data_IF_426740297868
#
_entry.id   IF_426740297868
#
_cell.length_a   1.000
_cell.length_b   1.000
_cell.length_c   1.000
_cell.angle_alpha   90.00
_cell.angle_beta   90.00
_cell.angle_gamma   90.00
#
_symmetry.space_group_name_H-M   'P 1'
#
loop_
_entity.id
_entity.type
_entity.pdbx_description
1 polymer ?
#
# COMPACT_ATOMS: atom_id res chain seq x y z
N UNK A 1 -2.90 -29.02 2.64
CA UNK A 1 -4.31 -29.37 2.43
C UNK A 1 -4.23 -28.77 0.51
N UNK A 2 -5.12 -29.25 -0.29
CA UNK A 2 -4.94 -29.19 -1.79
C UNK A 2 -6.47 -28.57 -1.87
N UNK A 3 -6.20 -27.45 -2.65
CA UNK A 3 -7.23 -26.38 -3.33
C UNK A 3 -7.47 -26.13 -4.79
N UNK A 4 -8.67 -26.40 -5.60
CA UNK A 4 -8.63 -26.08 -6.44
C UNK A 4 -9.80 -25.25 -7.10
N UNK A 5 -9.36 -23.75 -7.33
CA UNK A 5 -10.58 -22.91 -7.87
C UNK A 5 -10.52 -23.04 -9.53
N UNK A 6 -11.90 -23.13 -10.05
CA UNK A 6 -11.95 -23.77 -11.22
C UNK A 6 -13.50 -22.07 -11.50
N UNK A 7 -13.31 -22.69 -13.15
CA UNK A 7 -14.76 -21.82 -13.42
C UNK A 7 -15.01 -20.46 -12.99
N UNK A 8 -13.63 -19.60 -13.46
CA UNK A 8 -13.33 -18.40 -13.49
C UNK A 8 -12.81 -17.66 -14.30
N UNK A 9 -12.65 -16.54 -14.69
CA UNK A 9 -11.62 -15.55 -15.68
C UNK A 9 -10.27 -15.51 -14.76
N UNK A 10 -9.26 -16.01 -14.88
CA UNK A 10 -8.08 -16.32 -14.14
C UNK A 10 -6.90 -15.15 -14.47
N UNK A 11 -6.70 -13.91 -13.56
CA UNK A 11 -5.05 -12.88 -14.20
C UNK A 11 -4.11 -13.45 -13.71
N UNK A 12 -3.38 -13.87 -14.90
CA UNK A 12 -2.03 -14.25 -14.93
C UNK A 12 -1.25 -12.45 -15.17
N UNK A 13 0.06 -13.16 -15.40
CA UNK A 13 1.13 -12.26 -15.72
C UNK A 13 1.39 -12.01 -17.03
N UNK A 14 0.76 -13.20 -17.89
CA UNK A 14 0.44 -12.80 -19.16
C UNK A 14 -1.01 -12.30 -19.73
N UNK A 15 -1.93 -11.91 -18.73
CA UNK A 15 -3.36 -11.52 -19.59
C UNK A 15 -3.95 -12.80 -18.95
N UNK A 16 -5.20 -12.17 -19.41
CA UNK A 16 -6.24 -13.42 -19.09
C UNK A 16 -6.68 -14.72 -19.41
N UNK A 17 -7.30 -15.53 -18.56
CA UNK A 17 -7.41 -16.98 -19.03
C UNK A 17 -8.56 -17.19 -18.65
N UNK A 18 -9.54 -16.69 -19.36
CA UNK A 18 -11.21 -17.31 -19.99
C UNK A 18 -11.58 -18.50 -19.10
N UNK A 19 -10.53 -19.69 -19.62
CA UNK A 19 -11.24 -21.03 -18.54
C UNK A 19 -9.45 -21.37 -17.90
N UNK A 20 -9.99 -22.40 -17.06
CA UNK A 20 -9.03 -22.92 -16.40
C UNK A 20 -9.05 -23.24 -14.60
N UNK A 21 -7.66 -23.23 -13.88
CA UNK A 21 -8.19 -23.26 -12.40
C UNK A 21 -6.50 -23.26 -12.17
N UNK A 22 -6.59 -22.67 -10.83
CA UNK A 22 -5.56 -22.27 -9.42
C UNK A 22 -5.24 -23.44 -8.66
N UNK A 23 -4.48 -23.99 -8.54
CA UNK A 23 -4.03 -24.82 -7.36
C UNK A 23 -2.96 -24.47 -6.59
N UNK A 24 -3.92 -24.71 -5.51
CA UNK A 24 -3.25 -24.15 -4.14
C UNK A 24 -2.90 -25.55 -3.12
N UNK A 25 -1.68 -25.14 -3.21
CA UNK A 25 -1.00 -26.43 -2.25
C UNK A 25 -0.76 -25.79 -0.69
N UNK A 26 -1.18 -26.19 0.72
CA UNK A 26 -0.83 -25.31 1.35
C UNK A 26 -0.79 -23.83 1.51
N UNK A 27 -0.03 -23.06 1.68
CA UNK A 27 0.75 -21.88 1.26
C UNK A 27 1.10 -21.22 0.26
N UNK A 28 1.10 -22.35 -1.03
CA UNK A 28 1.88 -21.90 -2.42
C UNK A 28 0.66 -21.89 -2.98
N UNK A 29 0.94 -21.60 -4.13
CA UNK A 29 0.39 -21.97 -5.72
C UNK A 29 1.11 -22.81 -6.50
N UNK A 30 0.32 -24.29 -6.66
CA UNK A 30 1.11 -25.29 -7.12
C UNK A 30 0.89 -25.24 -8.67
N UNK A 31 -0.03 -24.76 -9.02
CA UNK A 31 0.27 -24.76 -10.67
C UNK A 31 -1.37 -23.48 -11.24
N UNK A 32 -1.04 -22.57 -12.13
CA UNK A 32 -2.45 -22.21 -13.02
C UNK A 32 -1.96 -22.51 -14.33
N UNK A 33 -3.46 -23.28 -14.00
CA UNK A 33 -3.62 -23.94 -16.24
C UNK A 33 -4.55 -23.34 -16.80
N UNK A 34 -4.97 -23.10 -17.98
CA UNK A 34 -5.31 -23.34 -19.06
C UNK A 34 -6.66 -24.26 -19.19
N UNK A 35 -6.55 -25.37 -18.18
CA UNK A 35 -7.69 -26.40 -18.54
C UNK A 35 -8.51 -26.49 -16.88
N UNK A 36 -9.49 -27.28 -17.12
CA UNK A 36 -9.94 -27.62 -15.63
C UNK A 36 -8.82 -29.49 -15.47
N UNK A 37 -8.28 -29.38 -14.38
CA UNK A 37 -8.27 -31.20 -14.13
C UNK A 37 -8.78 -31.22 -13.05
N UNK A 38 -9.39 -32.30 -13.20
CA UNK A 38 -10.01 -33.27 -12.34
C UNK A 38 -9.56 -34.00 -10.97
N UNK A 39 -9.22 -32.89 -10.54
CA UNK A 39 -8.10 -33.34 -9.41
C UNK A 39 -8.76 -34.10 -7.85
N UNK A 40 -8.47 -35.57 -7.73
CA UNK A 40 -9.12 -36.43 -6.94
C UNK A 40 -8.07 -35.98 -5.08
N UNK A 41 -9.44 -35.71 -4.68
CA UNK A 41 -9.07 -35.29 -3.49
C UNK A 41 -8.51 -33.44 -2.92
N UNK A 42 -8.66 -32.70 -3.97
CA UNK A 42 -8.38 -31.33 -3.76
C UNK A 42 -10.23 -30.92 -3.12
N UNK A 43 -9.70 -29.69 -2.41
CA UNK A 43 -11.35 -28.95 -2.27
C UNK A 43 -11.77 -28.12 -3.58
N UNK A 44 -12.64 -28.36 -3.94
CA UNK A 44 -13.58 -27.59 -5.11
C UNK A 44 -14.13 -26.40 -4.90
N UNK A 45 -13.45 -25.93 -5.81
CA UNK A 45 -13.81 -24.11 -5.39
C UNK A 45 -14.89 -23.40 -6.82
N UNK A 46 -15.62 -23.57 -7.01
CA UNK A 46 -16.74 -23.05 -8.28
C UNK A 46 -16.39 -21.24 -8.30
N UNK A 47 -15.62 -20.98 -9.04
CA UNK A 47 -15.93 -19.18 -8.74
C UNK A 47 -17.05 -18.77 -9.69
N UNK A 48 -17.71 -20.08 -10.18
CA UNK A 48 -18.93 -19.34 -11.23
C UNK A 48 -18.91 -18.07 -12.27
N UNK A 49 -17.76 -17.91 -12.79
CA UNK A 49 -17.44 -16.84 -13.96
C UNK A 49 -17.13 -15.73 -13.57
N UNK A 50 -16.51 -15.76 -12.50
CA UNK A 50 -16.18 -14.29 -11.50
C UNK A 50 -14.77 -14.07 -12.21
N UNK A 51 -13.76 -13.26 -11.53
CA UNK A 51 -12.61 -13.00 -11.83
C UNK A 51 -11.60 -13.25 -10.54
N UNK A 52 -10.91 -14.74 -11.00
CA UNK A 52 -9.68 -14.66 -10.31
C UNK A 52 -8.25 -13.98 -9.92
N UNK A 53 -8.02 -13.23 -9.47
CA UNK A 53 -7.13 -12.01 -9.08
C UNK A 53 -6.03 -12.37 -8.27
N UNK A 54 -4.64 -12.04 -8.56
CA UNK A 54 -4.04 -12.24 -7.02
C UNK A 54 -4.24 -11.01 -6.19
N UNK A 55 -3.90 -11.73 -4.90
CA UNK A 55 -4.38 -10.72 -3.30
C UNK A 55 -3.69 -9.41 -3.48
N UNK A 56 -3.89 -8.65 -2.89
CA UNK A 56 -3.62 -7.02 -3.31
C UNK A 56 -2.19 -6.88 -2.18
N UNK A 57 -1.20 -5.95 -2.56
CA UNK A 57 -0.14 -6.13 -1.24
C UNK A 57 -0.27 -3.88 -0.83
N UNK A 58 -0.68 -4.17 0.29
CA UNK A 58 -1.02 -2.87 0.69
C UNK A 58 0.36 -2.34 1.51
N UNK A 59 0.91 -1.22 0.47
CA UNK A 59 1.96 -0.83 0.96
C UNK A 59 2.44 0.41 2.27
N UNK A 60 1.32 0.87 2.42
CA UNK A 60 0.78 2.04 3.10
C UNK A 60 -0.79 2.47 3.58
N UNK A 61 -0.66 1.93 4.79
CA UNK A 61 -1.68 2.43 6.02
C UNK A 61 -1.53 2.18 7.61
N UNK A 62 -2.07 3.49 7.77
CA UNK A 62 -1.59 3.34 9.64
C UNK A 62 -2.73 2.69 10.48
N UNK A 63 -3.60 2.48 9.96
CA UNK A 63 -4.65 1.34 10.59
C UNK A 63 -5.93 0.92 9.96
N UNK A 64 -6.77 0.27 10.68
CA UNK A 64 -7.99 -0.21 10.42
C UNK A 64 -8.62 -1.00 11.17
N UNK A 65 -10.45 -0.55 10.72
CA UNK A 65 -11.23 -2.05 12.25
C UNK A 65 -10.95 -1.29 13.50
N UNK A 66 -10.85 -0.46 13.59
CA UNK A 66 -11.21 0.32 14.82
C UNK A 66 -9.31 0.93 15.82
N UNK A 67 -8.03 0.68 15.21
CA UNK A 67 -7.27 0.46 15.77
C UNK A 67 -6.05 0.61 14.70
N UNK A 68 -4.93 1.51 15.34
CA UNK A 68 -3.88 2.38 14.98
C UNK A 68 -2.81 1.48 15.03
N UNK A 69 -1.48 1.57 13.80
CA UNK A 69 -0.11 0.72 14.60
C UNK A 69 0.58 1.74 14.98
N UNK A 70 0.39 2.74 14.64
CA UNK A 70 1.03 3.50 16.13
C UNK A 70 0.55 3.29 18.08
N UNK A 71 -0.10 2.77 17.98
CA UNK A 71 -1.22 1.57 19.56
C UNK A 71 0.07 0.82 19.50
N UNK A 72 1.07 0.23 18.80
CA UNK A 72 2.73 -0.15 19.00
C UNK A 72 2.12 -1.82 20.04
N UNK A 73 0.69 -2.29 19.68
CA UNK A 73 0.28 -3.85 20.76
C UNK A 73 0.43 -4.58 19.36
N UNK A 74 -0.12 -5.71 19.46
CA UNK A 74 -0.04 -7.18 18.76
C UNK A 74 -1.75 -6.75 18.56
N UNK A 75 -2.04 -6.61 19.38
CA UNK A 75 -3.52 -7.02 19.31
C UNK A 75 -4.34 -5.64 18.56
N UNK A 76 -4.08 -4.52 17.97
CA UNK A 76 -3.81 -3.67 17.18
C UNK A 76 -3.46 -3.60 15.61
N UNK A 77 -2.23 -4.02 16.26
CA UNK A 77 -1.42 -4.89 14.32
C UNK A 77 -2.47 -6.17 13.85
N UNK A 78 -3.40 -7.16 14.94
CA UNK A 78 -4.01 -8.19 14.14
C UNK A 78 -5.02 -7.19 13.88
N UNK A 79 -5.63 -6.82 14.71
CA UNK A 79 -7.38 -6.04 14.22
C UNK A 79 -7.47 -5.88 12.95
N UNK A 80 -5.82 -4.49 12.65
CA UNK A 80 -6.05 -3.59 11.07
C UNK A 80 -5.89 -4.76 10.59
N UNK A 81 -4.79 -5.47 10.43
CA UNK A 81 -4.26 -6.69 9.32
C UNK A 81 -5.57 -7.03 8.90
N UNK A 82 -5.98 -8.03 9.82
CA UNK A 82 -7.60 -9.06 9.87
C UNK A 82 -8.76 -7.65 9.17
N UNK A 83 -8.87 -6.54 9.31
CA UNK A 83 -9.89 -5.47 8.36
C UNK A 83 -9.19 -5.25 7.08
N UNK A 84 -8.05 -5.00 6.46
CA UNK A 84 -7.23 -5.13 5.51
C UNK A 84 -7.43 -6.12 4.64
N UNK A 85 -7.71 -7.55 5.03
CA UNK A 85 -7.23 -8.92 4.62
C UNK A 85 -8.56 -8.96 4.00
N UNK A 86 -9.73 -8.77 4.88
CA UNK A 86 -11.12 -8.95 4.16
C UNK A 86 -11.46 -7.87 2.75
N UNK A 87 -10.89 -7.08 2.80
CA UNK A 87 -10.78 -5.67 1.50
C UNK A 87 -9.49 -6.15 0.60
N UNK A 88 -8.98 -7.85 0.96
CA UNK A 88 -8.32 -8.50 -0.60
C UNK A 88 -6.74 -7.85 -0.08
N UNK A 89 -6.16 -6.88 0.68
CA UNK A 89 -5.00 -6.53 1.49
C UNK A 89 -4.24 -8.11 1.96
N UNK A 90 -4.13 -8.95 1.17
CA UNK A 90 -3.50 -10.52 1.63
C UNK A 90 -1.99 -10.68 2.15
N UNK A 91 -1.51 -9.26 2.10
CA UNK A 91 -0.27 -8.46 1.90
C UNK A 91 0.20 -7.08 2.89
N UNK A 92 0.69 -7.20 3.41
CA UNK A 92 0.93 -5.75 4.19
C UNK A 92 2.00 -5.16 4.89
N UNK A 93 2.34 -3.67 4.77
CA UNK A 93 3.22 -3.50 5.63
C UNK A 93 2.76 -2.18 6.47
N UNK A 94 2.66 -2.47 7.83
CA UNK A 94 1.83 -1.48 8.47
C UNK A 94 2.91 -0.34 8.51
N UNK A 95 2.07 0.75 9.01
CA UNK A 95 2.59 1.87 8.61
C UNK A 95 2.65 2.95 10.00
N UNK A 96 3.75 3.18 10.64
CA UNK A 96 3.66 4.35 11.65
C UNK A 96 4.17 5.55 11.19
N UNK A 97 3.10 6.71 11.50
CA UNK A 97 2.85 8.14 11.65
C UNK A 97 3.92 8.66 12.11
N UNK A 98 4.54 9.83 12.14
CA UNK A 98 5.83 10.69 12.45
C UNK A 98 5.51 9.96 14.40
N UNK A 99 6.65 9.56 14.81
CA UNK A 99 6.58 9.37 16.30
C UNK A 99 8.19 9.04 16.98
N UNK A 100 8.12 9.24 18.33
CA UNK A 100 9.41 8.95 18.77
C UNK A 100 10.27 7.53 18.76
N UNK A 101 11.41 7.62 18.57
CA UNK A 101 12.23 6.47 18.24
C UNK A 101 11.91 5.39 19.46
N UNK A 102 11.37 5.40 20.53
CA UNK A 102 11.10 4.33 21.35
C UNK A 102 9.75 4.23 21.37
N UNK A 103 8.78 4.68 20.01
CA UNK A 103 7.50 3.70 19.90
C UNK A 103 7.86 3.25 18.57
N UNK A 104 8.59 3.59 18.07
CA UNK A 104 9.07 3.08 16.95
C UNK A 104 9.89 1.39 16.83
N UNK A 105 10.61 1.73 18.08
CA UNK A 105 10.96 -0.06 18.48
C UNK A 105 10.24 -0.27 19.13
N UNK A 106 9.17 -0.03 19.90
CA UNK A 106 8.04 -0.96 20.32
C UNK A 106 7.10 -1.86 19.34
N UNK A 107 7.16 -1.00 17.78
CA UNK A 107 6.24 -1.26 16.96
C UNK A 107 7.16 -2.03 16.09
N UNK A 108 8.13 -1.95 15.58
CA UNK A 108 9.45 -3.12 15.32
C UNK A 108 9.43 -4.33 16.02
N UNK A 109 9.35 -4.80 17.35
CA UNK A 109 9.28 -5.65 17.91
C UNK A 109 7.83 -6.03 17.52
N UNK A 110 6.83 -6.05 17.69
CA UNK A 110 5.37 -6.13 17.71
C UNK A 110 5.34 -6.79 15.79
N UNK A 111 6.09 -5.60 15.24
CA UNK A 111 6.07 -6.09 13.95
C UNK A 111 7.17 -7.15 13.82
N UNK A 112 8.55 -7.73 14.27
CA UNK A 112 9.34 -8.75 14.38
C UNK A 112 8.75 -10.16 14.64
N UNK A 113 7.74 -9.80 15.80
CA UNK A 113 6.58 -10.90 16.44
C UNK A 113 5.36 -12.08 14.85
N UNK A 114 4.89 -10.79 14.41
CA UNK A 114 4.39 -11.26 13.62
C UNK A 114 4.57 -11.43 12.38
N UNK A 115 5.97 -11.08 11.56
CA UNK A 115 6.64 -11.56 10.57
C UNK A 115 7.07 -12.49 10.84
N UNK A 116 7.84 -13.26 12.16
CA UNK A 116 8.51 -14.52 12.50
C UNK A 116 6.88 -15.93 12.33
N UNK A 117 5.73 -14.96 12.22
CA UNK A 117 4.42 -15.95 12.15
C UNK A 117 4.39 -16.99 10.81
N UNK A 118 4.13 -18.57 11.05
CA UNK A 118 4.31 -19.24 9.89
C UNK A 118 2.86 -18.62 9.24
N UNK A 119 2.85 -18.36 7.79
CA UNK A 119 2.18 -17.56 7.13
C UNK A 119 1.48 -16.17 7.65
N UNK A 120 2.25 -15.49 7.38
CA UNK A 120 2.10 -14.37 8.08
C UNK A 120 1.67 -13.13 6.46
N UNK A 121 0.95 -12.41 6.37
CA UNK A 121 0.57 -11.40 5.67
C UNK A 121 1.86 -10.27 5.68
N UNK A 122 2.52 -9.87 7.10
CA UNK A 122 3.14 -9.33 7.58
C UNK A 122 4.50 -9.39 6.55
N UNK A 123 4.99 -7.95 5.60
CA UNK A 123 5.88 -7.83 5.31
C UNK A 123 7.02 -7.32 5.57
N UNK A 124 7.16 -6.37 6.64
CA UNK A 124 7.99 -5.46 6.91
C UNK A 124 7.05 -4.27 7.64
N UNK A 125 7.82 -3.30 8.25
CA UNK A 125 7.42 -1.85 8.80
C UNK A 125 8.01 -0.84 7.77
N UNK A 126 6.72 -0.07 7.94
CA UNK A 126 6.94 1.18 6.75
C UNK A 126 6.95 2.25 8.28
N UNK A 127 7.62 3.19 7.86
CA UNK A 127 7.76 4.58 8.84
C UNK A 127 7.76 5.85 8.14
N UNK A 128 6.27 6.35 8.05
CA UNK A 128 6.15 7.63 7.46
C UNK A 128 6.59 8.88 8.29
N UNK A 129 7.63 9.29 8.42
CA UNK A 129 8.90 10.43 9.62
C UNK A 129 9.49 9.75 10.43
N UNK A 130 10.04 10.72 11.76
CA UNK A 130 9.12 12.07 11.95
C UNK A 130 10.03 12.94 10.81
N UNK A 131 10.78 12.21 9.89
CA UNK A 131 11.67 13.64 9.50
C UNK A 131 10.98 14.18 7.54
N UNK A 132 10.00 14.81 8.40
CA UNK A 132 9.21 15.50 7.37
C UNK A 132 9.21 16.81 7.93
N UNK A 133 9.03 17.71 6.18
CA UNK A 133 8.96 19.15 6.82
C UNK A 133 7.66 19.45 7.66
N UNK A 134 7.80 20.31 8.11
CA UNK A 134 6.53 20.95 9.25
C UNK A 134 5.93 22.08 8.37
N UNK A 135 6.30 22.53 6.93
CA UNK A 135 5.42 23.44 6.63
C UNK A 135 4.18 22.23 5.62
N UNK A 136 4.46 20.94 5.52
CA UNK A 136 3.73 20.07 5.02
C UNK A 136 3.84 19.08 5.85
N UNK A 137 3.12 19.05 6.95
CA UNK A 137 3.09 18.42 8.24
C UNK A 137 1.39 17.49 8.02
N UNK A 138 0.59 18.04 7.52
CA UNK A 138 -0.73 17.76 7.20
C UNK A 138 -1.56 17.15 8.36
N UNK A 139 -1.81 15.96 8.73
CA UNK A 139 -2.21 15.41 9.67
C UNK A 139 -1.09 15.32 10.84
N UNK A 140 -0.07 15.26 10.39
CA UNK A 140 1.53 14.44 11.08
C UNK A 140 1.96 15.36 11.81
N UNK A 141 1.38 15.49 13.61
CA UNK A 141 1.78 16.35 14.25
C UNK A 141 3.57 16.91 14.32
N UNK A 142 3.27 18.31 14.39
CA UNK A 142 4.66 19.17 14.01
C UNK A 142 5.37 18.93 15.10
N UNK A 143 5.16 18.64 16.32
CA UNK A 143 6.05 18.63 17.47
C UNK A 143 6.38 17.78 17.31
N UNK A 144 6.46 16.22 16.47
CA UNK A 144 7.45 14.95 16.31
C UNK A 144 8.46 15.08 15.41
N UNK A 145 7.81 16.40 14.58
CA UNK A 145 8.91 16.24 12.96
C UNK A 145 10.13 16.78 13.77
N UNK A 146 11.18 16.04 13.30
CA UNK A 146 12.86 16.54 13.09
C UNK A 146 13.77 16.63 11.64
N UNK A 147 14.70 16.62 11.93
CA UNK A 147 15.70 16.77 10.57
C UNK A 147 16.45 15.09 10.65
N UNK A 148 16.76 14.69 10.13
CA UNK A 148 17.17 12.95 10.15
C UNK A 148 18.63 13.52 10.87
N UNK A 149 18.34 12.31 12.14
CA UNK A 149 19.69 12.45 12.95
C UNK A 149 20.20 10.74 12.99
N UNK A 150 21.55 11.00 12.38
CA UNK A 150 22.56 9.66 11.94
C UNK A 150 22.85 8.71 13.13
N UNK A 151 22.99 9.24 14.24
CA UNK A 151 22.87 8.30 15.48
C UNK A 151 21.42 7.42 15.79
N UNK A 152 20.62 8.16 15.58
CA UNK A 152 19.11 7.60 15.87
C UNK A 152 18.96 6.80 15.08
N UNK A 153 19.28 6.90 13.49
CA UNK A 153 18.33 6.07 12.55
C UNK A 153 19.56 4.54 12.68
N UNK A 154 20.91 5.14 12.61
CA UNK A 154 21.78 4.04 12.19
C UNK A 154 21.47 3.05 13.60
N UNK A 155 21.67 3.57 14.50
CA UNK A 155 21.44 2.71 15.72
C UNK A 155 19.94 1.49 15.79
N UNK A 156 19.12 2.26 15.43
CA UNK A 156 17.83 1.49 15.09
C UNK A 156 17.90 0.36 13.72
N UNK A 157 18.65 0.90 12.63
CA UNK A 157 18.41 -0.06 11.08
C UNK A 157 19.53 -1.24 11.78
N UNK A 158 20.51 -0.90 12.32
CA UNK A 158 22.00 -2.04 12.93
C UNK A 158 20.94 -3.21 13.78
N UNK A 159 19.39 -2.80 14.23
CA UNK A 159 19.20 -3.54 15.56
C UNK A 159 18.39 -4.51 15.18
N UNK A 160 17.79 -4.16 13.41
CA UNK A 160 16.38 -4.69 12.97
C UNK A 160 16.46 -4.58 11.54
N UNK A 161 16.17 -5.97 10.90
CA UNK A 161 15.95 -6.04 9.05
C UNK A 161 14.26 -6.21 8.95
N UNK A 162 13.35 -5.55 9.94
CA UNK A 162 11.98 -5.67 9.68
C UNK A 162 11.63 -3.94 9.20
N UNK A 163 12.44 -3.16 9.37
CA UNK A 163 11.98 -1.56 8.57
C UNK A 163 11.99 -2.09 7.20
N UNK A 164 11.95 -1.47 5.85
CA UNK A 164 11.60 -1.87 4.77
C UNK A 164 11.05 -1.04 4.29
N UNK A 165 10.59 0.12 4.28
CA UNK A 165 10.02 1.64 3.65
C UNK A 165 10.78 2.25 4.90
N UNK A 166 11.33 3.54 4.46
CA UNK A 166 11.26 5.15 5.05
C UNK A 166 10.55 6.37 4.24
N UNK A 167 9.98 6.91 4.60
CA UNK A 167 9.70 8.16 4.25
C UNK A 167 10.17 9.62 4.86
N UNK A 168 10.46 10.60 4.01
CA UNK A 168 10.88 11.70 4.29
C UNK A 168 10.90 12.64 3.57
N UNK A 169 10.90 13.83 4.10
CA UNK A 169 11.07 15.21 3.06
C UNK A 169 12.50 15.39 2.88
N UNK A 170 13.00 15.10 1.07
CA UNK A 170 14.57 15.02 0.89
C UNK A 170 15.10 16.60 0.89
N UNK A 171 14.15 17.90 0.72
CA UNK A 171 15.31 18.96 1.65
C UNK A 171 15.35 19.33 2.90
N UNK A 172 15.25 18.30 3.87
CA UNK A 172 15.62 18.61 5.25
C UNK A 172 17.19 18.44 5.75
N UNK A 173 18.12 19.15 6.07
CA UNK A 173 19.34 18.98 6.69
C UNK A 173 19.73 17.58 7.07
N UNK A 174 20.52 16.95 6.37
CA UNK A 174 20.89 15.52 6.42
C UNK A 174 20.34 14.44 5.30
N UNK A 175 18.89 14.60 5.05
CA UNK A 175 18.10 13.85 4.39
C UNK A 175 18.64 12.69 3.31
N UNK A 176 19.59 13.60 2.74
CA UNK A 176 20.15 12.95 1.26
C UNK A 176 21.14 11.92 2.09
N UNK A 177 21.94 12.05 2.96
CA UNK A 177 23.05 11.08 3.81
C UNK A 177 21.91 10.11 4.48
N UNK A 178 20.71 10.08 4.99
CA UNK A 178 19.77 9.33 5.34
C UNK A 178 19.27 8.59 4.15
N UNK A 179 18.69 9.07 2.87
CA UNK A 179 18.57 8.43 2.07
C UNK A 179 19.74 7.50 1.42
N UNK A 180 20.61 7.64 1.13
CA UNK A 180 21.99 6.95 0.55
C UNK A 180 22.32 5.47 1.54
N UNK A 181 22.12 5.99 3.10
CA UNK A 181 22.45 4.91 3.92
C UNK A 181 21.28 3.85 3.47
N UNK A 182 19.83 4.32 3.97
CA UNK A 182 18.78 3.62 3.84
C UNK A 182 18.87 2.64 2.18
N UNK A 183 18.94 2.91 1.09
CA UNK A 183 19.70 2.75 -0.18
C UNK A 183 20.59 1.42 0.38
N UNK A 184 21.45 1.58 1.01
CA UNK A 184 23.12 0.58 1.01
C UNK A 184 22.54 -0.61 2.02
N UNK A 185 21.11 -0.20 2.87
CA UNK A 185 20.45 -1.44 3.56
C UNK A 185 19.12 -2.11 2.80
N UNK A 186 19.25 -1.99 1.27
CA UNK A 186 18.00 -2.18 0.39
C UNK A 186 16.78 -1.73 0.85
N UNK A 187 16.81 -0.67 2.00
CA UNK A 187 15.17 -0.10 2.26
C UNK A 187 14.69 0.63 1.60
N UNK A 188 13.99 0.83 1.09
CA UNK A 188 12.92 1.80 0.25
C UNK A 188 12.94 3.02 0.85
N UNK A 189 13.16 4.12 0.26
CA UNK A 189 12.81 5.89 0.82
C UNK A 189 12.06 6.26 0.37
N UNK A 190 11.04 7.25 0.16
CA UNK A 190 10.12 7.37 -0.41
C UNK A 190 10.17 9.32 0.22
N UNK A 191 9.70 10.43 -1.15
CA UNK A 191 9.59 11.34 -1.24
C UNK A 191 8.01 11.55 0.19
N UNK A 192 8.00 11.79 1.16
CA UNK A 192 6.82 12.57 1.62
C UNK A 192 6.94 14.22 2.27
N UNK A 193 5.87 14.45 2.59
CA UNK A 193 5.48 16.01 2.82
C UNK A 193 6.34 16.88 2.59
N UNK A 194 6.69 17.16 1.53
CA UNK A 194 7.72 18.14 0.56
C UNK A 194 7.37 19.20 0.16
N UNK A 195 8.54 20.35 0.35
CA UNK A 195 8.30 21.25 -0.51
C UNK A 195 9.13 21.45 -1.82
N UNK A 196 10.20 20.70 -1.95
CA UNK A 196 11.07 20.08 -2.65
C UNK A 196 10.59 20.28 -4.72
N UNK A 197 11.28 21.22 -5.16
CA UNK A 197 10.67 21.51 -6.43
C UNK A 197 12.12 20.54 -7.52
N UNK A 198 12.35 20.74 -8.67
CA UNK A 198 13.12 20.26 -9.57
C UNK A 198 14.54 19.56 -9.20
N UNK A 199 15.12 20.79 -8.80
CA UNK A 199 16.75 20.55 -8.51
C UNK A 199 16.27 19.56 -7.23
N UNK A 200 16.05 19.78 -6.32
CA UNK A 200 15.69 18.68 -5.18
C UNK A 200 15.42 17.49 -5.25
N UNK A 201 14.19 17.37 -6.30
CA UNK A 201 13.91 15.80 -6.21
C UNK A 201 15.18 15.25 -7.30
N UNK A 202 15.68 15.65 -8.20
CA UNK A 202 16.71 15.53 -8.78
C UNK A 202 17.73 14.58 -8.09
N UNK A 203 18.18 15.57 -7.26
CA UNK A 203 19.23 15.08 -6.09
C UNK A 203 18.67 13.89 -5.26
N UNK A 204 17.30 14.13 -4.83
CA UNK A 204 16.84 13.27 -3.67
C UNK A 204 16.68 11.74 -4.83
N UNK A 205 16.60 11.64 -5.81
CA UNK A 205 16.32 10.38 -6.79
C UNK A 205 18.15 9.68 -6.86
N UNK A 206 18.92 10.91 -6.87
CA UNK A 206 20.37 10.39 -7.41
C UNK A 206 21.12 9.80 -5.74
N UNK A 207 20.50 9.98 -4.49
CA UNK A 207 20.53 9.97 -2.99
C UNK A 207 20.02 8.54 -2.81
N UNK A 208 19.03 8.29 -4.03
CA UNK A 208 18.18 7.00 -3.51
C UNK A 208 16.71 7.21 -3.19
N UNK A 209 16.09 8.42 -3.01
CA UNK A 209 15.08 8.24 -2.56
C UNK A 209 14.00 8.23 -4.41
N UNK A 210 13.60 6.56 -4.55
CA UNK A 210 13.16 6.20 -5.98
C UNK A 210 11.80 6.13 -5.84
N UNK A 211 11.13 6.69 -4.85
CA UNK A 211 9.48 6.57 -4.67
C UNK A 211 8.82 7.90 -4.24
N UNK A 212 7.64 8.01 -4.50
CA UNK A 212 6.55 9.18 -3.55
C UNK A 212 5.38 8.81 -3.01
N UNK A 213 5.28 9.07 -1.90
CA UNK A 213 4.49 8.72 -0.84
C UNK A 213 3.07 9.65 -1.23
N UNK A 214 1.98 8.66 -1.81
CA UNK A 214 0.00 9.47 -1.56
C UNK A 214 0.29 10.50 -2.29
N UNK A 215 0.88 10.33 -3.86
CA UNK A 215 1.35 11.39 -4.57
C UNK A 215 0.34 12.77 -4.58
N UNK A 216 0.33 13.49 -5.07
CA UNK A 216 -0.45 15.08 -4.66
C UNK A 216 -1.16 15.49 -3.42
N UNK A 217 -0.65 14.63 -2.53
CA UNK A 217 -0.90 15.15 -1.02
C UNK A 217 0.21 14.76 -0.09
N UNK A 218 0.16 16.32 0.69
CA UNK A 218 1.63 16.89 1.55
C UNK A 218 2.80 17.56 0.30
N UNK A 219 2.33 18.07 -0.28
CA UNK A 219 3.28 18.25 -1.85
C UNK A 219 2.78 19.27 -2.85
N UNK A 220 4.11 20.45 -3.19
CA UNK A 220 3.08 21.31 -4.21
C UNK A 220 3.21 20.73 -5.53
N UNK A 221 2.12 21.54 -6.25
CA UNK A 221 1.83 21.19 -7.49
C UNK A 221 2.37 22.58 -8.47
N UNK A 222 2.51 22.25 -9.51
CA UNK A 222 2.28 23.73 -10.44
C UNK A 222 1.82 24.98 -10.18
N UNK A 223 2.84 26.20 -9.52
CA UNK A 223 2.16 27.40 -8.94
C UNK A 223 2.62 28.94 -9.45
N UNK A 224 2.07 29.78 -8.50
CA UNK A 224 2.35 30.99 -9.48
C UNK A 224 3.54 31.74 -8.00
N UNK A 225 4.15 32.48 -7.66
CA UNK A 225 4.46 33.23 -6.71
C UNK A 225 4.37 34.93 -7.58
N UNK A 226 4.05 35.60 -7.12
CA UNK A 226 3.61 36.99 -7.74
C UNK A 226 3.55 36.73 -9.34
N UNK A 227 3.99 36.94 -10.19
CA UNK A 227 3.90 37.31 -11.88
C UNK A 227 4.59 36.14 -12.73
N UNK A 228 5.70 35.39 -11.90
CA UNK A 228 5.93 33.99 -12.55
C UNK A 228 5.67 32.77 -11.97
N UNK A 229 5.91 31.91 -12.61
CA UNK A 229 5.24 30.37 -12.48
C UNK A 229 6.45 29.44 -11.77
N UNK A 230 6.12 28.51 -11.43
CA UNK A 230 6.82 27.38 -10.41
C UNK A 230 6.21 25.99 -10.91
N UNK A 231 6.94 25.18 -10.91
CA UNK A 231 6.66 23.63 -10.82
C UNK A 231 6.67 23.24 -9.13
N UNK A 232 6.03 22.61 -8.89
CA UNK A 232 5.97 21.75 -7.80
C UNK A 232 6.92 20.11 -7.73
N UNK A 233 6.48 19.61 -6.52
CA UNK A 233 7.05 18.23 -6.35
C UNK A 233 6.46 17.29 -7.47
N UNK A 234 5.15 17.56 -8.14
CA UNK A 234 4.53 16.99 -8.73
C UNK A 234 4.86 16.65 -10.35
N UNK A 235 5.17 18.01 -10.93
CA UNK A 235 6.05 18.02 -11.98
C UNK A 235 7.47 17.09 -12.19
N UNK A 236 8.24 18.13 -10.81
CA UNK A 236 9.19 17.39 -10.99
C UNK A 236 9.83 15.55 -10.92
N UNK A 237 8.25 14.96 -10.12
CA UNK A 237 8.20 13.46 -9.74
C UNK A 237 8.18 12.80 -11.23
N UNK A 238 6.95 13.54 -11.87
CA UNK A 238 6.42 13.34 -13.78
C UNK A 238 8.29 13.52 -14.39
N UNK A 239 9.16 14.29 -14.22
CA UNK A 239 10.12 14.73 -15.00
C UNK A 239 10.88 13.49 -14.76
N UNK A 240 11.27 12.88 -13.32
CA UNK A 240 12.00 11.86 -13.15
C UNK A 240 11.59 10.40 -13.24
N UNK A 241 12.05 10.20 -14.46
CA UNK A 241 11.44 8.69 -15.09
C UNK A 241 11.46 7.65 -14.27
N UNK A 242 12.46 7.59 -12.97
CA UNK A 242 13.23 6.50 -12.49
C UNK A 242 12.30 6.37 -11.10
N UNK A 243 11.49 7.17 -11.03
CA UNK A 243 10.54 7.71 -9.56
C UNK A 243 9.01 6.93 -9.81
N UNK A 244 8.71 6.01 -8.76
CA UNK A 244 7.45 5.55 -8.75
C UNK A 244 6.78 6.37 -7.95
N UNK A 245 5.19 6.01 -8.00
CA UNK A 245 4.01 7.12 -7.47
C UNK A 245 3.03 5.85 -6.57
N UNK A 246 2.28 6.42 -5.67
CA UNK A 246 1.27 6.11 -4.35
C UNK A 246 0.08 7.04 -5.10
N UNK A 247 -0.46 6.51 -5.39
CA UNK A 247 -1.91 7.38 -5.70
C UNK A 247 -2.71 6.23 -4.03
N UNK A 248 -3.91 7.09 -3.59
CA UNK A 248 -5.16 7.42 -2.89
C UNK A 248 -6.11 7.40 -3.71
N UNK A 249 -6.47 6.03 -4.16
CA UNK A 249 -8.03 6.17 -5.29
C UNK A 249 -8.26 5.85 -4.86
N UNK A 250 -9.50 6.82 -3.73
CA UNK A 250 -10.64 6.50 -3.50
C UNK A 250 -11.88 7.28 -4.17
N UNK A 251 -11.09 8.46 -5.14
CA UNK A 251 -12.24 9.72 -6.06
C UNK A 251 -12.55 10.83 -5.15
N UNK A 252 -11.61 10.79 -3.50
CA UNK A 252 -11.59 12.18 -2.96
C UNK A 252 -10.36 12.94 -3.25
N UNK A 253 -9.69 11.64 -2.53
CA UNK A 253 -8.44 13.03 -2.55
C UNK A 253 -7.50 12.97 -3.45
N UNK A 254 -7.57 12.39 -5.04
CA UNK A 254 -7.75 12.12 -6.00
C UNK A 254 -9.37 12.14 -7.29
N UNK A 255 -9.40 13.51 -7.69
CA UNK A 255 -10.78 12.96 -8.58
C UNK A 255 -10.31 12.36 -10.19
N UNK A 256 -11.39 11.72 -10.33
CA UNK A 256 -11.14 10.30 -11.38
C UNK A 256 -10.02 11.00 -13.26
N UNK A 257 -10.44 12.21 -13.06
CA UNK A 257 -9.14 13.36 -14.23
C UNK A 257 -7.69 13.06 -13.45
N UNK A 258 -7.67 13.17 -12.44
CA UNK A 258 -6.45 13.20 -12.02
C UNK A 258 -5.35 11.96 -11.77
N UNK A 259 -6.03 11.19 -11.41
CA UNK A 259 -6.12 9.50 -11.18
C UNK A 259 -6.03 8.94 -12.85
N UNK A 260 -5.83 9.80 -13.86
CA UNK A 260 -6.20 9.50 -15.51
C UNK A 260 -5.45 9.82 -15.78
N UNK A 261 -4.60 11.04 -15.49
CA UNK A 261 -3.67 11.86 -15.70
C UNK A 261 -2.62 11.27 -15.30
N UNK A 262 -2.25 11.00 -13.96
CA UNK A 262 -1.63 10.05 -13.31
C UNK A 262 -1.04 8.58 -13.99
N UNK A 263 -1.94 8.07 -14.18
CA UNK A 263 -2.22 6.26 -14.78
C UNK A 263 -1.25 7.04 -16.34
N UNK A 264 -2.01 7.94 -16.82
CA UNK A 264 -1.30 8.17 -18.32
C UNK A 264 0.41 8.65 -18.43
N UNK A 265 0.34 9.22 -17.55
CA UNK A 265 2.14 9.90 -17.42
C UNK A 265 2.86 8.98 -16.93
N UNK A 266 2.46 8.08 -15.65
CA UNK A 266 3.77 7.04 -15.12
C UNK A 266 3.71 5.54 -15.81
N UNK A 267 2.46 5.61 -16.07
CA UNK A 267 2.01 4.25 -16.38
C UNK A 267 1.63 3.07 -15.46
N UNK A 268 1.60 2.27 -15.76
CA UNK A 268 1.07 0.91 -14.45
C UNK A 268 1.97 0.86 -13.96
N UNK A 269 3.61 0.36 -14.25
CA UNK A 269 4.74 -0.18 -13.74
C UNK A 269 5.00 0.79 -12.64
N UNK A 270 4.82 2.60 -13.00
CA UNK A 270 5.53 3.06 -12.02
C UNK A 270 4.46 3.55 -10.80
N UNK A 271 3.13 3.11 -10.94
CA UNK A 271 1.94 3.06 -10.25
C UNK A 271 1.65 2.39 -9.50
N UNK A 272 1.25 2.95 -8.15
CA UNK A 272 0.99 1.69 -7.13
C UNK A 272 -0.25 2.77 -6.23
N UNK A 273 -1.19 1.75 -6.22
CA UNK A 273 -2.68 1.89 -4.86
C UNK A 273 -2.09 1.74 -3.72
N UNK A 274 -2.47 2.47 -2.91
CA UNK A 274 -2.38 3.17 -1.80
C UNK A 274 -3.43 3.27 -0.51
N UNK A 275 -4.14 2.28 0.05
CA UNK A 275 -5.15 3.10 0.96
C UNK A 275 -4.83 4.23 2.07
N UNK A 276 -3.31 4.40 2.76
CA UNK A 276 -3.45 5.60 3.54
C UNK A 276 -4.35 5.39 4.76
N UNK A 277 -5.07 4.15 5.12
CA UNK A 277 -6.32 4.33 5.58
C UNK A 277 -5.54 4.60 7.11
N UNK A 278 -6.81 5.32 7.89
CA UNK A 278 -6.57 5.47 9.15
C UNK A 278 -7.27 4.54 9.93
N UNK A 279 -7.04 4.16 11.02
CA UNK A 279 -8.10 3.46 12.49
C UNK A 279 -9.25 3.15 11.57
N UNK A 280 -10.25 3.95 11.69
CA UNK A 280 -11.37 4.17 11.08
C UNK A 280 -11.64 3.16 9.79
N UNK A 281 -11.04 2.97 9.04
CA UNK A 281 -11.22 2.04 7.58
C UNK A 281 -11.93 1.01 8.11
N UNK A 282 -12.69 0.34 7.30
CA UNK A 282 -13.27 -1.39 7.19
C UNK A 282 -14.05 -1.45 9.16
N UNK A 283 -14.06 0.07 9.82
CA UNK A 283 -14.37 0.36 11.19
C UNK A 283 -15.56 0.27 11.42
N UNK A 284 -16.67 -0.48 10.94
CA UNK A 284 -18.48 -0.37 10.99
C UNK A 284 -18.74 -0.14 12.50
N UNK A 285 -20.01 1.45 12.30
CA UNK A 285 -20.23 1.43 13.37
C UNK A 285 -19.01 2.32 14.73
N UNK A 286 -17.65 2.74 14.31
CA UNK A 286 -17.15 3.02 15.13
C UNK A 286 -16.98 4.45 15.06
N UNK A 287 -16.94 5.21 16.58
CA UNK A 287 -17.24 6.56 16.83
C UNK A 287 -15.70 6.83 16.86
N UNK A 288 -15.42 8.10 16.34
CA UNK A 288 -14.31 8.75 16.72
C UNK A 288 -13.70 9.29 17.30
N UNK A 289 -12.57 9.05 17.83
CA UNK A 289 -12.14 9.34 19.18
C UNK A 289 -10.86 10.28 19.27
N UNK A 290 -10.02 10.65 17.74
CA UNK A 290 -9.83 11.86 18.02
C UNK A 290 -10.17 13.14 17.70
N UNK A 291 -9.79 14.12 18.60
CA UNK A 291 -10.83 15.43 18.74
C UNK A 291 -10.55 16.35 17.21
N UNK A 292 -8.94 15.98 16.45
CA UNK A 292 -8.74 16.82 15.30
C UNK A 292 -9.42 15.96 13.82
N UNK A 293 -9.79 14.80 14.30
CA UNK A 293 -10.67 14.25 12.97
C UNK A 293 -11.87 14.27 13.00
N UNK A 294 -12.61 14.55 11.80
CA UNK A 294 -13.89 14.39 11.86
C UNK A 294 -13.99 13.26 10.28
N UNK A 295 -15.19 12.17 10.04
CA UNK A 295 -15.36 11.67 8.67
C UNK A 295 -16.34 12.76 8.54
N UNK A 296 -16.58 13.07 7.60
CA UNK A 296 -17.76 13.53 6.79
C UNK A 296 -17.48 13.83 5.26
N UNK A 297 -18.88 13.75 4.37
CA UNK A 297 -18.84 13.07 2.91
C UNK A 297 -17.96 11.78 2.51
N UNK A 298 -17.56 10.81 3.86
CA UNK A 298 -16.75 9.86 3.76
C UNK A 298 -15.85 9.81 3.50
N UNK A 299 -15.65 10.68 3.99
CA UNK A 299 -13.59 10.41 3.84
C UNK A 299 -13.57 11.42 5.76
N UNK A 300 -11.97 11.04 6.07
CA UNK A 300 -11.34 11.72 7.01
C UNK A 300 -11.05 13.05 7.02
N UNK A 301 -11.09 14.28 7.37
CA UNK A 301 -10.93 15.23 7.44
C UNK A 301 -10.15 16.08 8.47
N UNK A 302 -9.77 16.90 8.78
CA UNK A 302 -9.31 17.66 9.90
C UNK A 302 -10.52 18.46 10.18
N UNK A 303 -10.32 18.39 11.53
CA UNK A 303 -11.54 19.49 12.15
C UNK A 303 -12.27 20.86 11.78
N UNK A 304 -10.98 21.44 11.63
CA UNK A 304 -10.65 22.68 11.15
C UNK A 304 -10.84 22.83 9.74
N UNK A 305 -11.21 22.12 8.97
CA UNK A 305 -11.27 21.52 7.45
C UNK A 305 -9.90 22.28 6.66
N UNK A 306 -8.82 22.32 7.17
CA UNK A 306 -7.44 22.36 6.91
C UNK A 306 -6.94 21.58 5.91
N UNK A 307 -7.44 20.50 5.37
CA UNK A 307 -7.14 19.14 4.90
C UNK A 307 -7.94 18.23 4.83
N UNK A 308 -7.82 17.07 4.21
CA UNK A 308 -7.55 15.64 4.32
C UNK A 308 -7.21 15.18 5.24
N UNK A 309 -7.48 13.94 6.29
CA UNK A 309 -6.64 13.38 7.19
C UNK A 309 -6.67 11.99 6.63
N UNK A 310 -5.45 11.45 6.03
CA UNK A 310 -5.60 9.84 5.29
C UNK A 310 -6.71 9.54 5.24
N UNK A 311 -7.19 8.37 4.54
CA UNK A 311 -8.43 7.83 4.30
C UNK A 311 -9.16 6.69 5.15
N UNK A 312 -10.57 6.37 4.69
CA UNK A 312 -10.98 5.43 5.31
C UNK A 312 -11.72 4.35 4.39
N UNK A 313 -10.52 4.25 2.91
CA UNK A 313 -10.50 3.60 2.02
C UNK A 313 -9.98 2.32 1.91
N UNK A 314 -10.29 1.23 1.20
CA UNK A 314 -9.94 -0.38 1.29
C UNK A 314 -9.37 -0.49 0.25
N UNK A 315 -8.66 -1.72 -0.55
CA UNK A 315 -7.96 -1.70 -1.77
C UNK A 315 -9.07 -1.72 -2.22
N UNK A 316 -9.93 -3.16 -2.30
CA UNK A 316 -10.93 -3.22 -3.13
C UNK A 316 -11.90 -1.81 -3.55
N UNK A 317 -12.13 -0.82 -2.85
CA UNK A 317 -12.70 0.37 -3.13
C UNK A 317 -11.55 1.15 -3.95
N UNK A 318 -10.56 1.10 -3.68
CA UNK A 318 -9.61 1.87 -4.97
C UNK A 318 -9.52 1.29 -6.51
N UNK A 319 -9.16 -0.07 -5.96
CA UNK A 319 -9.18 -0.89 -8.00
C UNK A 319 -10.56 -0.56 -8.26
N UNK A 320 -11.76 -0.63 -7.74
CA UNK A 320 -12.97 -0.39 -8.21
C UNK A 320 -13.23 1.02 -9.32
N UNK A 321 -12.61 2.17 -7.75
CA UNK A 321 -12.87 3.66 -8.58
C UNK A 321 -11.61 3.87 -9.56
N UNK A 322 -10.42 2.89 -9.81
CA UNK A 322 -9.63 3.22 -10.66
C UNK A 322 -10.44 2.53 -11.88
N UNK A 323 -10.91 2.06 -11.95
CA UNK A 323 -11.98 1.39 -13.35
C UNK A 323 -13.00 2.10 -13.54
N UNK A 324 -14.07 2.51 -12.43
CA UNK A 324 -14.44 3.78 -12.96
C UNK A 324 -14.24 5.01 -13.32
N UNK A 325 -12.83 5.38 -13.28
CA UNK A 325 -12.09 6.39 -14.03
C UNK A 325 -11.59 6.09 -15.52
N UNK A 326 -12.04 4.43 -15.49
CA UNK A 326 -12.04 4.32 -16.80
C UNK A 326 -10.56 3.30 -17.10
N UNK A 327 -9.66 3.22 -16.12
CA UNK A 327 -8.50 2.42 -16.26
C UNK A 327 -8.96 0.92 -16.54
N UNK A 328 -8.28 0.59 -17.40
CA UNK A 328 -8.43 -1.37 -17.50
C UNK A 328 -8.41 -2.13 -16.35
N UNK A 329 -9.12 -2.74 -15.89
CA UNK A 329 -9.02 -3.64 -15.10
C UNK A 329 -8.23 -4.31 -14.56
N UNK A 330 -6.91 -5.06 -15.63
CA UNK A 330 -5.99 -5.87 -15.29
C UNK A 330 -4.73 -4.55 -14.98
N UNK A 331 -4.96 -3.51 -15.67
CA UNK A 331 -3.72 -2.05 -14.72
C UNK A 331 -4.35 -1.91 -13.25
N UNK A 332 -5.68 -1.57 -13.29
CA UNK A 332 -5.68 -1.44 -11.89
C UNK A 332 -5.78 -2.54 -10.66
N UNK A 333 -5.48 -3.83 -10.98
CA UNK A 333 -5.37 -4.76 -10.42
C UNK A 333 -3.65 -5.14 -10.37
N UNK A 334 -2.99 -5.12 -11.35
CA UNK A 334 -1.58 -4.78 -11.34
C UNK A 334 -1.12 -3.73 -10.41
N UNK A 335 -1.70 -2.37 -10.26
CA UNK A 335 -1.18 -1.27 -9.47
C UNK A 335 -1.59 -1.38 -7.93
N UNK A 336 -2.30 -2.40 -7.55
CA UNK A 336 -2.52 -2.90 -6.26
C UNK A 336 -1.84 -4.21 -6.06
N UNK A 337 -1.13 -4.66 -6.84
CA UNK A 337 -0.78 -6.39 -6.54
C UNK A 337 0.69 -6.41 -7.16
N UNK A 338 0.67 -6.79 -8.18
CA UNK A 338 2.50 -6.88 -8.74
C UNK A 338 2.98 -5.94 -8.99
N UNK A 339 3.01 -4.38 -9.27
CA UNK A 339 3.67 -3.02 -8.84
C UNK A 339 4.27 -3.23 -7.27
N UNK A 340 3.08 -2.65 -6.41
CA UNK A 340 3.66 -2.54 -4.81
C UNK A 340 4.66 -3.60 -4.58
N UNK A 341 3.84 -5.03 -5.32
CA UNK A 341 5.35 -6.22 -4.54
C UNK A 341 6.88 -5.99 -5.48
N UNK A 342 6.34 -5.47 -6.41
CA UNK A 342 7.73 -5.27 -7.14
C UNK A 342 8.58 -3.91 -6.43
N UNK A 343 8.04 -2.85 -6.26
CA UNK A 343 8.72 -1.75 -5.46
C UNK A 343 9.35 -1.79 -4.11
N UNK A 344 8.27 -2.76 -3.49
CA UNK A 344 8.82 -3.80 -2.17
C UNK A 344 9.88 -4.29 -2.60
N UNK A 345 10.27 -5.33 -3.52
CA UNK A 345 11.19 -6.11 -3.62
C UNK A 345 10.97 -7.33 -2.97
N UNK A 346 9.18 -7.92 -3.32
CA UNK A 346 8.69 -9.13 -2.96
C UNK A 346 8.12 -9.43 -3.83
N UNK A 347 8.20 -9.46 -5.20
CA UNK A 347 7.78 -9.86 -6.43
C UNK A 347 7.78 -11.23 -7.07
N UNK A 348 9.34 -11.94 -6.27
CA UNK A 348 9.76 -13.03 -6.46
C UNK A 348 8.74 -14.23 -5.62
N UNK A 349 7.62 -13.59 -4.63
CA UNK A 349 6.68 -14.62 -4.32
C UNK A 349 5.44 -14.17 -4.19
N UNK A 350 5.47 -12.76 -4.31
CA UNK A 350 4.45 -11.97 -3.42
C UNK A 350 3.19 -11.25 -5.47
N UNK A 351 1.93 -10.80 -5.55
CA UNK A 351 1.45 -9.70 -6.32
C UNK A 351 0.79 -10.94 -7.72
N UNK A 352 1.23 -11.71 -8.03
CA UNK A 352 0.78 -12.75 -9.28
C UNK A 352 0.73 -14.31 -8.94
N UNK A 353 -0.51 -14.34 -9.98
CA UNK A 353 -0.55 -15.63 -9.52
C UNK A 353 0.18 -16.46 -10.72
N UNK A 354 0.87 -17.24 -9.84
CA UNK A 354 2.14 -17.80 -10.95
C UNK A 354 2.54 -19.34 -10.18
N UNK A 355 2.67 -20.23 -10.98
CA UNK A 355 3.64 -21.07 -9.91
C UNK A 355 4.67 -20.90 -9.15
N UNK A 356 4.47 -21.69 -8.05
CA UNK A 356 5.16 -21.60 -6.77
C UNK A 356 5.23 -20.16 -5.60
N UNK A 357 4.68 -19.21 -5.99
CA UNK A 357 4.21 -17.95 -5.92
C UNK A 357 3.23 -18.07 -4.53
N UNK A 358 3.11 -17.04 -3.43
CA UNK A 358 2.31 -17.27 -2.65
C UNK A 358 1.09 -17.28 -2.76
N UNK A 359 0.24 -18.14 -2.16
CA UNK A 359 -0.83 -18.51 -2.46
C UNK A 359 -1.92 -17.24 -1.78
N UNK A 360 -1.95 -16.05 -2.24
CA UNK A 360 -2.71 -15.03 -2.22
C UNK A 360 -3.47 -15.00 -3.13
N UNK A 361 -4.74 -15.26 -3.46
CA UNK A 361 -5.99 -15.26 -3.91
C UNK A 361 -7.19 -14.42 -3.99
N UNK A 362 -7.50 -13.46 -4.47
CA UNK A 362 -8.87 -13.30 -4.62
C UNK A 362 -9.99 -13.51 -5.36
N UNK A 363 -11.11 -13.82 -5.35
CA UNK A 363 -12.56 -14.07 -6.38
C UNK A 363 -13.06 -12.40 -6.02
N UNK A 364 -13.41 -11.92 -7.34
CA UNK A 364 -14.12 -10.41 -7.55
C UNK A 364 -15.56 -10.92 -8.25
N UNK A 365 -16.84 -10.40 -8.10
CA UNK A 365 -17.95 -10.52 -8.91
C UNK A 365 -17.44 -9.45 -10.44
N UNK A 366 -18.59 -9.29 -10.68
CA UNK A 366 -18.57 -8.77 -11.82
C UNK A 366 -18.85 -7.07 -11.51
N UNK A 367 -19.02 -6.70 -10.07
CA UNK A 367 -18.80 -5.25 -9.15
C UNK A 367 -17.88 -5.22 -9.06
N UNK A 368 -17.19 -5.90 -8.96
CA UNK A 368 -15.40 -6.03 -8.43
C UNK A 368 -15.58 -6.09 -6.99
N UNK A 369 -16.60 -6.41 -6.38
CA UNK A 369 -16.58 -7.20 -4.62
C UNK A 369 -15.91 -8.31 -4.42
N UNK A 370 -15.75 -8.46 -3.41
CA UNK A 370 -14.81 -9.93 -2.90
C UNK A 370 -15.84 -10.61 -2.36
N UNK A 371 -15.60 -11.57 -2.40
CA UNK A 371 -16.66 -13.00 -2.64
C UNK A 371 -15.76 -13.79 -2.25
N UNK A 372 -14.13 -14.08 -2.34
CA UNK A 372 -13.17 -14.95 -1.29
C UNK A 372 -11.97 -14.13 -1.42
N UNK A 373 -11.72 -14.21 0.13
CA UNK A 373 -9.50 -13.92 -0.01
C UNK A 373 -8.95 -15.14 0.43
N UNK A 374 -7.99 -15.53 -0.17
CA UNK A 374 -7.07 -16.63 0.65
C UNK A 374 -5.72 -15.54 0.87
N UNK A 375 -5.53 -15.71 1.76
CA UNK A 375 -3.72 -15.41 2.28
C UNK A 375 -3.00 -16.55 2.52
N UNK A 376 -1.79 -16.41 1.84
CA UNK A 376 -1.14 -18.04 1.92
C UNK A 376 -1.65 -18.71 2.09
N UNK A 377 -2.56 -19.34 1.37
CA UNK A 377 -3.79 -20.12 1.14
C UNK A 377 -4.55 -20.22 2.16
N UNK A 378 -4.72 -19.92 3.37
CA UNK A 378 -5.70 -20.03 4.18
C UNK A 378 -7.13 -18.61 4.10
N UNK A 379 -8.02 -19.08 3.50
CA UNK A 379 -9.53 -18.59 3.44
C UNK A 379 -9.60 -17.43 4.45
N UNK A 380 -9.41 -16.33 4.32
CA UNK A 380 -9.51 -15.06 5.08
C UNK A 380 -10.40 -14.70 5.18
N UNK A 381 -11.79 -14.66 4.53
CA UNK A 381 -12.83 -13.61 3.58
C UNK A 381 -13.96 -14.70 2.77
N UNK A 382 -15.06 -14.81 3.39
CA UNK A 382 -16.11 -15.65 2.86
C UNK A 382 -17.09 -14.94 2.59
N UNK A 383 -17.81 -14.67 1.75
CA UNK A 383 -19.46 -13.96 1.82
C UNK A 383 -20.42 -15.22 1.67
N UNK A 384 -19.80 -16.59 1.86
CA UNK A 384 -21.13 -17.26 1.56
C UNK A 384 -21.51 -17.94 0.80
N UNK A 385 -20.94 -17.24 -0.84
CA UNK A 385 -21.88 -17.51 -2.10
C UNK A 385 -20.81 -18.66 -2.39
N UNK A 386 -19.92 -19.04 -2.17
CA UNK A 386 -19.11 -19.58 -2.70
C UNK A 386 -18.64 -21.70 -2.23
N UNK A 387 -19.29 -21.78 -0.54
CA UNK A 387 -19.19 -22.89 -0.48
C UNK A 387 -20.87 -23.42 0.31
#
# INVERSE_FOLDING_TARGET
MLTQIINGKIFTPQGWLDEGSVLIRDNKILEVTNCDLALIGAKLIDAKGMYIVPGYVCMHAHGGGGHDFNECTEEAFRAAIKAHQKHGATSIFPTLSSSPFSEIRKAVTVCETLMNEKDSPVLGLHVEGPYLNPKRAGEQFAGKLKNPDKEEYTSLLESTDCIKRWDASPELPGALEFARYLKSKGILVAVSHTESEYEGIKAAFEAGFTHTAHFYNGMPGFHKCREYKYEGTVESVYLTDGMTIELIADGIHLPATILRLAYKLKGVEKTCLVTDALAYAAADGMEITDPNVIIEDGVCKMADHSSLAGSIATMDVLVRTMVKAGIPLVDAVRMASETPARIMGVDDRKGALQKDMDADVLILDRELNIRAAWAMGRLVEDTNTLF
#
